data_IF_699455263141
#
_entry.id   IF_699455263141
#
_cell.length_a   1.000
_cell.length_b   1.000
_cell.length_c   1.000
_cell.angle_alpha   90.00
_cell.angle_beta   90.00
_cell.angle_gamma   90.00
#
_symmetry.space_group_name_H-M   'P 1'
#
loop_
_entity.id
_entity.type
_entity.pdbx_description
1 polymer ?
#
# COMPACT_ATOMS: atom_id res chain seq x y z
N UNK A 1 24.67 1.28 -25.68
CA UNK A 1 25.35 1.52 -24.21
C UNK A 1 25.36 -0.42 -23.77
N UNK A 2 26.53 -0.79 -23.60
CA UNK A 2 25.83 -2.35 -23.51
C UNK A 2 24.48 -3.24 -22.96
N UNK A 3 24.37 -3.63 -23.96
CA UNK A 3 23.42 -4.24 -22.95
C UNK A 3 23.58 -5.49 -22.11
N UNK A 4 22.98 -5.85 -20.89
CA UNK A 4 23.08 -7.37 -20.33
C UNK A 4 22.57 -8.63 -21.07
N UNK A 5 23.11 -9.47 -20.68
CA UNK A 5 22.61 -10.85 -21.50
C UNK A 5 21.08 -11.21 -20.20
N UNK A 6 21.43 -11.32 -19.66
CA UNK A 6 20.04 -11.64 -18.23
C UNK A 6 20.39 -10.30 -17.08
N UNK A 7 19.02 -10.61 -16.31
CA UNK A 7 18.63 -10.02 -15.54
C UNK A 7 19.67 -9.49 -14.29
N UNK A 8 19.81 -10.54 -13.94
CA UNK A 8 21.60 -10.92 -12.67
C UNK A 8 22.62 -9.98 -12.97
N UNK A 9 23.05 -9.93 -14.09
CA UNK A 9 23.56 -9.31 -15.21
C UNK A 9 24.05 -7.65 -14.97
N UNK A 10 22.65 -7.54 -15.27
CA UNK A 10 22.08 -5.90 -15.29
C UNK A 10 21.65 -5.83 -13.49
N UNK A 11 21.54 -6.21 -12.61
CA UNK A 11 21.64 -6.10 -11.22
C UNK A 11 23.14 -5.50 -11.15
N UNK A 12 23.51 -6.44 -11.09
CA UNK A 12 25.17 -6.46 -11.02
C UNK A 12 25.76 -5.37 -11.49
N UNK A 13 25.69 -5.21 -12.50
CA UNK A 13 26.00 -4.02 -13.47
C UNK A 13 25.62 -2.48 -12.72
N UNK A 14 24.40 -2.19 -12.41
CA UNK A 14 23.85 -1.94 -11.78
C UNK A 14 24.58 -1.12 -10.04
N UNK A 15 24.67 -2.10 -9.20
CA UNK A 15 25.54 -2.46 -8.45
C UNK A 15 26.78 -1.63 -8.04
N UNK A 16 27.55 -1.86 -9.10
CA UNK A 16 29.00 -1.45 -9.55
C UNK A 16 28.53 0.24 -10.39
N UNK A 17 27.56 0.48 -10.37
CA UNK A 17 27.65 1.49 -11.31
C UNK A 17 28.11 3.09 -11.01
N UNK A 18 29.11 3.64 -11.07
CA UNK A 18 29.86 4.99 -10.93
C UNK A 18 29.77 6.44 -11.68
N UNK A 19 29.79 7.43 -11.06
CA UNK A 19 29.94 8.27 -11.67
C UNK A 19 31.05 8.51 -13.17
N UNK A 20 31.38 9.15 -13.62
CA UNK A 20 29.33 10.15 -14.68
C UNK A 20 28.58 8.60 -15.19
N UNK A 21 29.11 7.06 -15.50
CA UNK A 21 28.03 6.71 -16.07
C UNK A 21 26.71 5.82 -15.68
N UNK A 22 25.80 5.65 -16.69
CA UNK A 22 24.12 5.46 -16.27
C UNK A 22 24.24 4.48 -17.45
N UNK A 23 23.33 3.52 -17.04
CA UNK A 23 22.99 2.53 -17.93
C UNK A 23 21.55 2.86 -18.21
N UNK A 24 20.65 2.30 -19.17
CA UNK A 24 19.55 1.75 -19.38
C UNK A 24 18.80 0.48 -18.82
N UNK A 25 17.47 0.72 -18.24
CA UNK A 25 16.99 -0.85 -18.00
C UNK A 25 16.79 -1.90 -18.40
N UNK A 26 17.06 -3.07 -17.32
CA UNK A 26 16.67 -4.24 -18.51
C UNK A 26 15.24 -4.48 -18.95
N UNK A 27 14.54 -4.10 -18.19
CA UNK A 27 12.94 -4.47 -18.90
C UNK A 27 12.17 -3.05 -19.06
N UNK A 28 12.67 -1.62 -18.63
CA UNK A 28 11.75 -0.42 -19.55
C UNK A 28 13.00 0.48 -20.57
N UNK A 29 13.09 0.35 -21.53
CA UNK A 29 13.29 0.66 -22.62
C UNK A 29 14.26 2.43 -22.07
N UNK A 30 12.91 3.73 -21.52
CA UNK A 30 12.88 4.69 -21.84
C UNK A 30 13.64 4.64 -19.97
N UNK A 31 13.52 3.50 -19.26
CA UNK A 31 14.11 4.39 -17.89
C UNK A 31 15.57 4.04 -17.97
N UNK A 32 16.42 4.99 -17.34
CA UNK A 32 17.15 5.70 -16.97
C UNK A 32 17.66 5.14 -15.59
N UNK A 33 18.97 4.48 -15.33
CA UNK A 33 19.62 3.99 -14.00
C UNK A 33 21.06 4.91 -13.62
N UNK A 34 20.67 5.67 -13.04
CA UNK A 34 22.42 6.52 -12.77
C UNK A 34 22.51 5.89 -11.27
N UNK A 35 24.35 6.16 -11.25
CA UNK A 35 24.75 5.53 -9.28
C UNK A 35 23.88 6.66 -8.27
N UNK A 36 23.32 5.83 -6.96
CA UNK A 36 23.50 7.04 -6.25
C UNK A 36 23.92 8.69 -5.99
N UNK A 37 23.14 9.25 -5.11
CA UNK A 37 23.85 10.74 -5.04
C UNK A 37 23.62 11.39 -6.40
N UNK A 38 23.14 10.95 -7.94
CA UNK A 38 23.16 11.91 -8.69
C UNK A 38 22.42 13.06 -8.92
N UNK A 39 22.60 14.24 -8.67
CA UNK A 39 22.03 15.56 -8.88
C UNK A 39 21.33 15.83 -9.79
N UNK A 40 20.10 15.63 -10.19
CA UNK A 40 18.94 16.42 -11.04
C UNK A 40 18.15 17.40 -11.02
N UNK A 41 18.03 17.46 -9.75
CA UNK A 41 16.75 19.02 -9.53
C UNK A 41 17.31 20.01 -10.33
N UNK A 42 18.74 20.39 -9.90
CA UNK A 42 19.11 21.56 -10.97
C UNK A 42 19.49 21.50 -11.95
N UNK A 43 19.04 20.17 -12.83
CA UNK A 43 19.34 19.85 -14.38
C UNK A 43 17.68 20.85 -14.97
N UNK A 44 18.62 21.44 -16.65
CA UNK A 44 17.40 21.70 -17.37
C UNK A 44 15.90 20.75 -17.23
N UNK A 45 16.59 19.52 -18.05
CA UNK A 45 15.83 19.04 -18.35
C UNK A 45 14.61 18.27 -17.50
N UNK A 46 15.45 18.41 -16.07
CA UNK A 46 14.18 18.10 -14.74
C UNK A 46 13.38 18.81 -14.68
N UNK A 47 13.90 19.88 -14.50
CA UNK A 47 13.03 21.34 -14.73
C UNK A 47 11.99 21.81 -15.56
N UNK A 48 12.49 21.01 -16.57
CA UNK A 48 11.41 20.93 -18.13
C UNK A 48 10.61 20.33 -17.98
N UNK A 49 10.31 18.95 -17.42
CA UNK A 49 9.28 17.54 -17.51
C UNK A 49 10.28 16.70 -18.66
N UNK A 50 11.02 16.88 -19.07
CA UNK A 50 12.14 15.68 -19.98
C UNK A 50 12.68 14.69 -19.50
N UNK A 51 12.81 14.98 -18.04
CA UNK A 51 13.37 14.09 -16.96
C UNK A 51 12.08 13.88 -15.74
N UNK A 52 12.10 12.52 -15.55
CA UNK A 52 10.87 12.44 -14.53
C UNK A 52 11.64 11.36 -13.51
N UNK A 53 11.98 11.70 -11.99
CA UNK A 53 12.47 10.76 -11.18
C UNK A 53 11.41 9.84 -10.88
N UNK A 54 11.51 8.66 -10.97
CA UNK A 54 10.66 7.57 -10.72
C UNK A 54 11.25 6.21 -10.38
N UNK A 55 10.52 5.86 -8.97
CA UNK A 55 11.18 4.61 -9.02
C UNK A 55 11.01 3.12 -9.97
N UNK A 56 11.61 2.07 -10.19
CA UNK A 56 11.21 1.22 -11.66
C UNK A 56 10.26 0.30 -10.90
N UNK A 57 10.21 0.17 -9.83
CA UNK A 57 8.95 -0.93 -9.41
C UNK A 57 7.46 0.02 -9.98
N UNK A 58 7.24 1.20 -9.83
CA UNK A 58 6.44 2.21 -10.26
C UNK A 58 6.00 2.50 -11.14
N UNK A 59 7.47 2.23 -12.61
CA UNK A 59 7.35 2.32 -14.01
C UNK A 59 6.33 1.08 -14.40
N UNK A 60 6.29 -0.24 -13.95
CA UNK A 60 5.79 -1.15 -14.58
C UNK A 60 4.43 -1.41 -14.26
N UNK A 61 3.79 -1.30 -13.26
CA UNK A 61 2.02 -0.81 -14.09
C UNK A 61 1.18 -0.48 -15.40
N UNK A 62 2.26 0.52 -15.22
CA UNK A 62 2.21 1.24 -16.92
C UNK A 62 2.36 0.47 -17.82
N UNK A 63 3.44 0.65 -18.02
CA UNK A 63 4.01 -1.28 -18.87
C UNK A 63 3.34 -2.31 -19.21
N UNK A 64 3.27 -3.04 -18.21
CA UNK A 64 2.12 -3.95 -17.62
C UNK A 64 0.34 -3.75 -18.78
N UNK A 65 0.50 -2.26 -18.64
CA UNK A 65 -0.66 -2.28 -18.88
C UNK A 65 -0.69 -2.08 -20.11
N UNK A 66 0.31 -1.50 -21.09
CA UNK A 66 0.48 -1.32 -22.63
C UNK A 66 -0.66 -1.49 -23.49
N UNK A 67 -1.45 -0.01 -23.24
CA UNK A 67 -2.55 0.61 -23.90
C UNK A 67 -1.94 0.60 -25.70
N UNK A 68 -3.03 0.26 -26.43
CA UNK A 68 -2.55 0.72 -27.79
C UNK A 68 -2.64 2.01 -27.90
N UNK A 69 -2.15 2.71 -29.18
CA UNK A 69 -2.22 4.11 -29.35
C UNK A 69 -3.55 3.91 -29.64
N UNK A 70 -3.99 5.53 -29.36
CA UNK A 70 -5.15 5.95 -29.81
C UNK A 70 -6.20 5.43 -28.62
N UNK A 71 -6.06 4.16 -27.81
CA UNK A 71 -7.16 3.65 -26.96
C UNK A 71 -7.50 5.19 -26.25
N UNK A 72 -8.92 4.58 -25.24
CA UNK A 72 -8.70 4.81 -23.59
C UNK A 72 -8.40 4.39 -22.65
N UNK A 73 -7.87 5.60 -21.55
CA UNK A 73 -7.49 5.21 -20.67
C UNK A 73 -7.91 5.36 -19.39
N UNK A 74 -8.39 4.61 -18.00
CA UNK A 74 -8.84 5.19 -17.05
C UNK A 74 -7.94 4.61 -16.13
N UNK A 75 -7.33 5.67 -15.86
CA UNK A 75 -6.24 6.00 -14.47
C UNK A 75 -7.02 6.37 -13.16
N UNK A 76 -7.48 5.25 -11.96
CA UNK A 76 -8.80 5.62 -11.12
C UNK A 76 -7.83 6.57 -9.87
N UNK A 77 -6.36 6.73 -10.09
CA UNK A 77 -5.95 7.04 -8.49
C UNK A 77 -4.54 7.79 -8.73
N UNK A 78 -5.05 8.93 -9.44
CA UNK A 78 -3.94 9.71 -10.40
C UNK A 78 -2.98 9.96 -10.08
N UNK A 79 -2.92 10.59 -9.02
CA UNK A 79 -2.05 11.87 -8.47
C UNK A 79 -1.11 11.05 -7.88
N UNK A 80 -0.05 11.70 -7.49
CA UNK A 80 0.62 12.66 -8.32
C UNK A 80 0.84 13.23 -9.85
N UNK A 81 0.50 11.98 -10.51
CA UNK A 81 0.49 12.08 -12.06
C UNK A 81 1.61 11.20 -12.57
N UNK A 82 2.53 10.47 -12.63
CA UNK A 82 3.66 9.57 -12.68
C UNK A 82 3.12 8.50 -13.54
N UNK A 83 2.41 8.13 -13.07
CA UNK A 83 2.15 6.34 -13.94
C UNK A 83 0.75 7.12 -14.88
N UNK A 84 0.57 8.30 -14.53
CA UNK A 84 -0.02 9.04 -15.75
C UNK A 84 0.25 9.43 -17.14
N UNK A 85 1.52 10.11 -16.72
CA UNK A 85 2.60 10.62 -17.62
C UNK A 85 3.21 9.78 -18.31
N UNK A 86 3.40 8.62 -17.33
CA UNK A 86 4.14 7.51 -17.76
C UNK A 86 3.12 6.56 -19.15
N UNK A 87 2.02 6.66 -18.84
CA UNK A 87 0.88 6.07 -19.33
C UNK A 87 0.75 6.60 -20.99
N UNK A 88 0.94 8.44 -20.93
CA UNK A 88 0.73 9.00 -22.17
C UNK A 88 2.13 8.77 -22.64
N UNK A 89 2.76 8.65 -22.20
CA UNK A 89 4.02 8.57 -22.99
C UNK A 89 4.39 6.61 -24.06
N UNK A 90 3.96 5.88 -22.83
CA UNK A 90 3.52 4.46 -23.85
C UNK A 90 2.51 4.88 -25.02
N UNK A 91 1.39 5.94 -24.96
CA UNK A 91 0.60 5.81 -26.04
C UNK A 91 1.02 7.27 -27.01
N UNK A 92 2.33 7.73 -27.09
CA UNK A 92 2.79 8.98 -27.54
C UNK A 92 1.67 10.08 -27.86
N UNK A 93 1.20 10.17 -26.43
CA UNK A 93 -0.18 11.27 -26.59
C UNK A 93 -0.97 10.89 -27.67
N UNK A 94 -1.41 10.17 -27.87
CA UNK A 94 -2.55 10.06 -28.56
C UNK A 94 -3.66 9.04 -27.87
N UNK A 95 -4.89 9.14 -28.53
CA UNK A 95 -5.70 8.60 -27.76
C UNK A 95 -6.46 9.48 -26.74
N UNK A 96 -6.58 8.99 -25.56
CA UNK A 96 -7.56 9.68 -24.30
C UNK A 96 -6.61 8.97 -22.78
N UNK A 97 -6.65 9.92 -21.80
CA UNK A 97 -6.59 9.37 -20.19
C UNK A 97 -7.08 10.07 -19.75
N UNK A 98 -7.99 9.46 -19.34
CA UNK A 98 -9.28 10.21 -17.52
C UNK A 98 -8.02 9.54 -16.64
N UNK A 99 -7.64 10.98 -16.00
CA UNK A 99 -6.81 10.97 -14.82
C UNK A 99 -7.32 11.38 -13.43
N UNK A 100 -7.92 10.81 -12.44
CA UNK A 100 -8.85 10.84 -11.53
C UNK A 100 -8.16 10.67 -10.59
N UNK A 101 -8.52 11.98 -9.47
CA UNK A 101 -8.27 11.75 -8.31
C UNK A 101 -9.31 12.71 -7.37
N UNK A 102 -9.72 12.05 -5.58
CA UNK A 102 -10.32 12.92 -5.18
C UNK A 102 -10.24 13.65 -4.23
N UNK A 103 -9.04 14.08 -3.87
CA UNK A 103 -7.75 14.25 -2.76
C UNK A 103 -7.76 15.77 -3.87
N UNK A 104 -8.09 17.61 -3.23
CA UNK A 104 -8.01 18.32 -4.19
C UNK A 104 -6.44 19.09 -4.28
N UNK A 105 -5.77 18.38 -3.54
CA UNK A 105 -4.31 19.29 -3.14
C UNK A 105 -3.78 18.16 -4.23
N UNK A 106 -3.56 17.07 -4.04
CA UNK A 106 -2.79 15.85 -5.24
C UNK A 106 -3.91 16.23 -6.36
N UNK A 107 -4.65 16.38 -6.44
CA UNK A 107 -5.52 16.73 -8.19
C UNK A 107 -4.53 18.16 -8.76
N UNK A 108 -4.17 19.38 -7.81
CA UNK A 108 -3.89 20.44 -7.99
C UNK A 108 -2.27 19.57 -8.50
N UNK A 109 -1.50 18.87 -7.92
CA UNK A 109 -0.24 18.18 -8.41
C UNK A 109 -0.45 17.45 -9.37
N UNK A 110 -1.43 16.68 -9.77
CA UNK A 110 -1.75 15.61 -10.58
C UNK A 110 -1.20 17.17 -12.30
N UNK A 111 -2.76 17.71 -12.10
CA UNK A 111 -2.78 19.07 -13.12
C UNK A 111 -1.00 19.28 -13.32
N UNK A 112 -0.09 19.88 -12.36
CA UNK A 112 0.88 20.49 -12.77
C UNK A 112 2.07 19.88 -13.48
N UNK A 113 2.06 17.96 -12.67
CA UNK A 113 2.89 16.83 -13.69
C UNK A 113 2.17 17.12 -15.03
N UNK A 114 1.00 16.58 -15.58
CA UNK A 114 0.27 16.58 -16.96
C UNK A 114 0.63 17.89 -17.22
N UNK A 115 0.80 18.79 -16.95
CA UNK A 115 1.30 20.14 -17.44
C UNK A 115 2.84 20.24 -17.68
N UNK A 116 3.45 19.58 -17.04
CA UNK A 116 5.12 19.98 -17.21
C UNK A 116 5.52 18.58 -17.74
N UNK A 117 5.11 18.03 -18.08
CA UNK A 117 5.14 16.40 -18.73
C UNK A 117 4.39 17.00 -20.00
N UNK A 118 3.78 17.68 -20.66
CA UNK A 118 3.38 17.54 -21.81
C UNK A 118 2.47 16.72 -22.26
N UNK A 119 1.82 16.22 -21.57
CA UNK A 119 0.83 14.61 -21.69
C UNK A 119 -0.17 15.36 -22.26
N UNK A 120 -0.31 15.44 -23.19
CA UNK A 120 -1.44 16.27 -24.08
C UNK A 120 -2.41 14.85 -24.54
N UNK A 121 -2.75 13.90 -24.16
CA UNK A 121 -3.71 13.28 -24.40
C UNK A 121 -4.58 13.05 -22.97
N UNK A 122 -4.22 13.20 -21.78
CA UNK A 122 -4.31 13.32 -20.49
C UNK A 122 -5.68 14.69 -19.85
N UNK A 123 -6.74 13.82 -19.80
CA UNK A 123 -8.30 14.63 -19.39
C UNK A 123 -8.02 14.80 -17.55
N UNK A 124 -7.37 15.44 -16.85
CA UNK A 124 -7.79 15.34 -15.11
C UNK A 124 -9.00 15.33 -14.80
N UNK A 125 -9.39 14.83 -14.11
CA UNK A 125 -10.44 14.73 -12.79
C UNK A 125 -10.74 15.11 -11.41
N UNK A 126 -10.91 15.92 -11.26
CA UNK A 126 -11.41 15.70 -9.49
C UNK A 126 -12.67 15.36 -8.85
N UNK A 127 -12.89 13.94 -8.91
CA UNK A 127 -13.90 13.07 -8.35
C UNK A 127 -13.71 11.95 -7.73
N UNK A 128 -14.61 11.84 -7.39
CA UNK A 128 -14.32 10.13 -6.35
C UNK A 128 -14.49 9.20 -8.09
N UNK A 129 -13.19 8.12 -8.35
CA UNK A 129 -13.77 7.35 -9.05
C UNK A 129 -14.72 6.22 -9.13
N UNK A 130 -14.84 6.08 -7.79
CA UNK A 130 -16.31 5.15 -7.58
C UNK A 130 -18.00 5.92 -8.21
N UNK A 131 -17.87 7.33 -8.38
CA UNK A 131 -18.98 7.99 -8.81
C UNK A 131 -19.04 7.86 -10.55
N UNK A 132 -17.80 7.35 -11.48
CA UNK A 132 -17.98 7.48 -12.87
C UNK A 132 -18.86 6.62 -13.56
N UNK A 133 -19.85 7.24 -13.98
CA UNK A 133 -20.86 5.62 -14.48
C UNK A 133 -20.13 5.37 -16.41
N UNK A 134 -20.47 4.54 -16.19
CA UNK A 134 -19.76 3.65 -17.76
C UNK A 134 -20.69 4.18 -18.62
N UNK A 135 -21.87 4.42 -19.05
CA UNK A 135 -22.33 5.78 -20.08
C UNK A 135 -21.89 6.94 -20.45
N UNK A 136 -21.14 7.76 -19.24
CA UNK A 136 -20.42 8.94 -19.33
C UNK A 136 -18.84 8.68 -19.95
N UNK A 137 -18.45 7.26 -19.74
CA UNK A 137 -17.02 6.52 -20.34
C UNK A 137 -17.14 5.49 -20.77
N UNK A 138 -18.06 5.45 -22.31
CA UNK A 138 -17.89 4.38 -22.58
C UNK A 138 -17.00 3.41 -23.32
N UNK A 139 -16.17 4.29 -23.46
CA UNK A 139 -15.16 3.80 -25.08
C UNK A 139 -14.02 3.08 -23.82
N UNK A 140 -13.97 3.25 -22.69
CA UNK A 140 -12.66 3.18 -21.84
C UNK A 140 -12.52 1.81 -21.92
N UNK A 141 -11.18 1.08 -22.80
CA UNK A 141 -10.43 -0.48 -22.94
C UNK A 141 -9.37 -0.67 -22.01
N UNK A 142 -8.50 0.14 -20.86
CA UNK A 142 -7.71 0.45 -20.32
C UNK A 142 -7.64 0.90 -18.82
N UNK A 143 -7.48 0.30 -17.52
CA UNK A 143 -7.94 1.14 -16.37
C UNK A 143 -6.43 0.40 -15.59
N UNK A 144 -6.34 1.98 -14.81
CA UNK A 144 -4.81 1.38 -13.80
C UNK A 144 -5.82 1.86 -12.43
N UNK A 145 -5.37 0.59 -11.64
CA UNK A 145 -5.59 1.02 -10.09
C UNK A 145 -4.65 0.75 -9.36
N UNK A 146 -4.05 1.90 -9.40
CA UNK A 146 -2.77 2.17 -7.91
C UNK A 146 -3.54 2.77 -6.87
N UNK A 147 -4.68 2.39 -6.25
CA UNK A 147 -5.07 2.82 -5.43
C UNK A 147 -4.06 3.67 -3.92
N UNK A 148 -4.80 4.23 -3.57
CA UNK A 148 -3.87 4.27 -1.41
C UNK A 148 -3.51 2.78 -1.06
N UNK A 149 -2.47 3.07 -0.57
CA UNK A 149 -1.81 1.59 -0.06
C UNK A 149 -1.46 2.35 1.47
N UNK A 150 -0.85 1.30 2.19
CA UNK A 150 -0.28 1.43 3.57
C UNK A 150 1.00 2.18 3.05
N UNK A 151 1.69 2.24 2.27
CA UNK A 151 2.82 2.27 1.69
C UNK A 151 4.27 1.91 2.54
N UNK A 152 4.15 0.09 2.92
CA UNK A 152 4.89 -0.21 3.69
C UNK A 152 6.33 -0.68 2.67
N UNK A 153 5.62 -0.84 1.75
CA UNK A 153 7.26 -0.92 0.50
C UNK A 153 8.33 -0.31 0.20
N UNK A 154 7.68 1.28 0.64
CA UNK A 154 8.61 2.80 0.36
C UNK A 154 9.65 2.55 1.14
N UNK A 155 11.08 2.15 0.70
CA UNK A 155 12.37 2.22 1.77
C UNK A 155 12.68 3.84 2.76
N UNK A 156 12.23 4.57 1.64
CA UNK A 156 12.28 6.18 1.99
C UNK A 156 11.21 6.20 3.09
N UNK A 157 10.57 6.12 2.83
CA UNK A 157 9.29 5.90 3.81
C UNK A 157 9.51 5.48 5.79
N UNK A 158 10.26 4.33 4.90
CA UNK A 158 10.12 3.55 6.28
C UNK A 158 11.69 3.65 7.22
N UNK A 159 12.40 4.96 6.16
CA UNK A 159 13.88 5.39 7.21
C UNK A 159 13.50 6.15 7.76
N UNK A 160 12.44 7.36 7.08
CA UNK A 160 12.22 8.40 7.69
C UNK A 160 11.16 8.37 9.09
N UNK A 161 10.09 8.02 8.73
CA UNK A 161 9.27 7.50 10.03
C UNK A 161 9.36 5.88 10.59
N UNK A 162 10.38 5.08 10.46
CA UNK A 162 10.70 3.77 11.18
C UNK A 162 9.50 3.02 10.33
N UNK A 163 9.54 1.45 10.78
CA UNK A 163 8.54 0.88 10.11
C UNK A 163 7.41 0.94 11.09
N UNK A 164 6.29 1.53 9.94
CA UNK A 164 4.87 1.95 10.14
C UNK A 164 4.24 0.63 10.95
N UNK A 165 3.44 1.51 12.19
CA UNK A 165 2.74 0.69 13.20
C UNK A 165 1.81 -0.21 12.68
N UNK A 166 2.09 -1.65 12.65
CA UNK A 166 0.82 -2.25 12.11
C UNK A 166 -0.23 -1.97 12.59
N UNK A 167 -0.95 -1.17 12.09
CA UNK A 167 -2.44 -0.75 12.46
C UNK A 167 -3.85 -1.94 11.56
N UNK A 168 -3.89 -3.01 12.11
CA UNK A 168 -4.59 -4.16 11.95
C UNK A 168 -6.00 -3.35 11.17
N UNK A 169 -6.71 -2.55 12.20
CA UNK A 169 -8.09 -1.62 11.24
C UNK A 169 -7.46 -0.78 10.44
N UNK A 170 -6.59 -0.10 10.34
CA UNK A 170 -6.22 0.32 8.98
C UNK A 170 -5.78 -0.17 7.39
N UNK A 171 -5.49 -1.15 8.05
CA UNK A 171 -4.95 -2.30 7.00
C UNK A 171 -6.21 -3.30 6.40
N UNK A 172 -7.05 -3.50 7.44
CA UNK A 172 -8.37 -3.82 7.14
C UNK A 172 -9.25 -2.77 6.33
N UNK A 173 -9.28 -1.70 6.29
CA UNK A 173 -10.28 -0.54 5.70
C UNK A 173 -9.46 -0.19 4.30
N UNK A 174 -8.20 -0.50 4.33
CA UNK A 174 -7.34 -0.14 3.02
C UNK A 174 -7.86 -1.55 2.36
N UNK A 175 -7.73 -2.56 2.69
CA UNK A 175 -8.37 -4.14 2.00
C UNK A 175 -9.28 -3.58 1.09
N UNK A 176 -10.70 -3.62 2.01
CA UNK A 176 -12.10 -2.99 1.49
C UNK A 176 -11.70 -2.13 1.13
N UNK A 177 -11.29 -0.94 0.78
CA UNK A 177 -11.06 0.07 -0.10
C UNK A 177 -10.48 -0.46 -1.85
N UNK A 178 -9.36 -1.17 -1.48
CA UNK A 178 -8.72 -1.92 -2.55
C UNK A 178 -9.28 -2.67 -3.57
N UNK A 179 -10.69 -3.46 -2.63
CA UNK A 179 -11.49 -4.60 -3.43
C UNK A 179 -12.16 -3.78 -4.05
N UNK A 180 -13.14 -2.53 -3.52
CA UNK A 180 -14.60 -1.82 -3.72
C UNK A 180 -13.88 -1.52 -5.23
N UNK A 181 -12.32 -0.35 -5.10
CA UNK A 181 -11.86 0.06 -6.38
C UNK A 181 -11.30 -0.89 -7.30
N UNK A 182 -11.11 -1.84 -7.22
CA UNK A 182 -10.52 -2.82 -8.17
C UNK A 182 -12.12 -3.82 -8.81
N UNK A 183 -12.65 -3.79 -8.09
CA UNK A 183 -14.25 -4.67 -8.23
C UNK A 183 -14.85 -3.49 -9.36
N UNK A 184 -15.08 -2.18 -8.72
CA UNK A 184 -15.45 -1.48 -9.83
C UNK A 184 -14.71 -1.10 -11.44
N UNK A 185 -13.45 -1.22 -11.46
CA UNK A 185 -12.86 -0.91 -12.49
C UNK A 185 -13.39 -2.24 -13.40
N UNK A 186 -13.28 -3.62 -12.94
CA UNK A 186 -13.41 -4.66 -13.39
C UNK A 186 -14.67 -5.02 -14.43
N UNK A 187 -16.11 -4.38 -12.96
CA UNK A 187 -17.34 -4.88 -13.55
C UNK A 187 -18.06 -3.72 -14.05
N UNK A 188 -18.03 -2.69 -13.90
CA UNK A 188 -18.56 -1.24 -14.36
C UNK A 188 -18.90 -0.71 -15.46
N UNK A 189 -17.14 -0.69 -16.50
CA UNK A 189 -16.94 -0.42 -17.63
C UNK A 189 -16.70 -1.72 -18.43
N UNK A 190 -18.24 -1.66 -19.89
CA UNK A 190 -18.06 -2.78 -20.44
C UNK A 190 -17.31 -3.54 -21.37
N UNK A 191 -16.28 -2.40 -21.97
CA UNK A 191 -15.55 -2.45 -22.99
C UNK A 191 -13.69 -2.91 -22.40
N UNK A 192 -13.80 -2.37 -21.44
CA UNK A 192 -12.55 -2.55 -20.55
C UNK A 192 -11.57 -4.35 -21.08
N UNK A 193 -10.63 -4.17 -22.01
CA UNK A 193 -10.01 -5.21 -22.15
C UNK A 193 -8.57 -5.92 -21.46
N UNK A 194 -8.25 -5.11 -20.29
CA UNK A 194 -7.13 -4.74 -19.30
C UNK A 194 -7.03 -4.08 -18.15
N UNK A 195 -7.18 -4.85 -17.16
CA UNK A 195 -7.00 -4.03 -16.07
C UNK A 195 -5.37 -4.41 -15.06
N UNK A 196 -4.89 -3.18 -14.46
CA UNK A 196 -3.77 -3.49 -13.81
C UNK A 196 -4.28 -2.66 -12.38
N UNK A 197 -3.85 -3.76 -11.50
CA UNK A 197 -4.07 -3.71 -9.60
C UNK A 197 -2.47 -3.19 -9.65
N UNK A 198 -2.16 -2.93 -8.82
CA UNK A 198 -1.06 -2.10 -7.86
C UNK A 198 -0.96 -1.83 -6.60
N UNK A 199 -0.01 -2.19 -6.02
CA UNK A 199 0.13 -1.32 -4.91
C UNK A 199 1.79 -0.92 -4.21
N UNK A 200 2.09 -0.29 -3.03
CA UNK A 200 3.64 -0.09 -2.73
C UNK A 200 3.83 -0.79 -1.39
N UNK A 201 3.17 -1.96 -1.47
CA UNK A 201 2.38 -2.92 0.00
C UNK A 201 2.73 -3.80 -0.06
N UNK A 202 4.15 -4.47 1.22
CA UNK A 202 4.19 -5.95 1.26
C UNK A 202 3.13 -6.57 2.28
N UNK A 203 2.04 -6.07 2.21
CA UNK A 203 0.97 -6.67 3.48
C UNK A 203 -0.06 -7.57 2.47
N UNK A 204 0.30 -8.53 2.63
CA UNK A 204 -0.77 -9.41 1.86
C UNK A 204 -2.55 -9.53 1.82
N UNK A 205 -2.73 -8.42 2.88
CA UNK A 205 -4.34 -8.00 3.02
C UNK A 205 -4.76 -6.64 1.92
N UNK A 206 -3.60 -6.52 1.29
CA UNK A 206 -3.52 -5.23 0.16
C UNK A 206 -2.95 -6.16 -1.27
N UNK A 207 -3.09 -6.92 -0.92
CA UNK A 207 -2.41 -7.81 -2.70
C UNK A 207 -2.71 -9.18 -2.81
N UNK A 208 -2.52 -10.15 -2.36
CA UNK A 208 -3.12 -10.91 -2.65
C UNK A 208 -4.48 -11.99 -2.23
N UNK A 209 -4.71 -11.18 -1.01
CA UNK A 209 -6.23 -11.24 -0.44
C UNK A 209 -6.90 -9.80 -1.31
N UNK A 210 -6.68 -9.08 -1.26
CA UNK A 210 -7.51 -8.51 -2.65
C UNK A 210 -7.91 -8.93 -3.48
N UNK A 211 -6.84 -9.85 -4.31
CA UNK A 211 -7.31 -10.31 -6.13
C UNK A 211 -7.68 -11.85 -5.78
N UNK A 212 -7.40 -12.64 -4.91
CA UNK A 212 -8.32 -13.63 -4.95
C UNK A 212 -9.78 -13.27 -4.14
N UNK A 213 -10.41 -12.30 -3.04
CA UNK A 213 -11.62 -11.96 -3.03
C UNK A 213 -12.50 -11.81 -4.59
N UNK A 214 -11.27 -10.62 -5.48
CA UNK A 214 -12.06 -10.30 -6.75
C UNK A 214 -12.16 -11.67 -7.89
N UNK A 215 -10.99 -12.58 -7.45
CA UNK A 215 -11.69 -13.07 -8.76
C UNK A 215 -12.56 -14.21 -8.76
N UNK A 216 -13.14 -14.40 -7.57
CA UNK A 216 -14.49 -15.17 -7.00
C UNK A 216 -15.31 -14.23 -7.97
N UNK A 217 -15.72 -12.73 -7.70
CA UNK A 217 -16.41 -11.77 -7.99
C UNK A 217 -16.25 -11.81 -9.43
N UNK A 218 -15.25 -11.54 -10.06
CA UNK A 218 -15.79 -11.76 -11.48
C UNK A 218 -15.84 -12.76 -12.28
N UNK A 219 -15.38 -14.28 -11.73
CA UNK A 219 -15.84 -15.02 -12.19
C UNK A 219 -14.84 -15.75 -13.28
N UNK A 220 -15.23 -16.19 -14.30
CA UNK A 220 -14.32 -16.24 -16.25
C UNK A 220 -14.56 -15.03 -16.66
N UNK A 221 -15.28 -14.18 -16.14
CA UNK A 221 -15.31 -12.73 -17.06
C UNK A 221 -13.63 -12.39 -17.78
N UNK A 222 -13.22 -12.58 -16.32
CA UNK A 222 -11.69 -11.92 -16.42
C UNK A 222 -10.62 -13.44 -15.70
N UNK A 223 -9.13 -13.27 -16.71
CA UNK A 223 -8.41 -14.14 -16.47
C UNK A 223 -7.53 -13.27 -15.92
N UNK A 224 -6.72 -13.64 -14.59
CA UNK A 224 -5.56 -13.47 -14.16
C UNK A 224 -4.56 -13.85 -15.34
N UNK A 225 -3.57 -12.94 -15.95
CA UNK A 225 -2.44 -13.40 -16.75
C UNK A 225 -1.29 -13.59 -15.91
N UNK A 226 -0.20 -14.68 -16.31
CA UNK A 226 0.63 -14.74 -15.68
C UNK A 226 1.62 -13.60 -16.31
N UNK A 227 2.13 -12.73 -15.19
CA UNK A 227 2.59 -11.65 -14.85
C UNK A 227 4.46 -12.17 -15.73
N UNK A 228 5.24 -13.58 -14.88
CA UNK A 228 5.97 -14.15 -15.56
C UNK A 228 6.16 -14.04 -16.88
N UNK A 229 4.96 -14.49 -17.48
CA UNK A 229 5.25 -14.32 -19.68
C UNK A 229 5.34 -13.11 -20.30
N UNK A 230 4.42 -11.84 -19.46
CA UNK A 230 4.24 -10.79 -19.81
C UNK A 230 5.74 -9.72 -19.63
N UNK A 231 6.57 -10.20 -18.56
CA UNK A 231 7.96 -9.91 -18.42
C UNK A 231 8.87 -10.86 -19.22
N UNK A 232 8.84 -11.61 -19.84
CA UNK A 232 9.30 -12.62 -20.78
C UNK A 232 10.44 -13.58 -19.79
N UNK A 233 9.62 -13.90 -18.75
CA UNK A 233 10.62 -15.04 -17.68
C UNK A 233 11.58 -14.35 -16.36
N UNK A 234 12.12 -12.93 -17.20
CA UNK A 234 13.26 -11.85 -16.65
C UNK A 234 12.86 -11.31 -15.68
N UNK A 235 11.90 -11.54 -14.85
CA UNK A 235 12.31 -11.33 -13.45
C UNK A 235 11.96 -12.70 -12.29
N UNK A 236 12.65 -12.03 -11.19
CA UNK A 236 13.09 -13.28 -10.13
C UNK A 236 11.74 -13.78 -9.18
N UNK A 237 10.78 -12.66 -8.92
CA UNK A 237 9.92 -12.78 -7.79
C UNK A 237 8.24 -12.85 -8.59
N UNK A 238 7.18 -14.01 -8.45
CA UNK A 238 6.35 -14.14 -8.52
C UNK A 238 5.02 -14.87 -8.25
N UNK A 239 5.64 -15.55 -6.69
CA UNK A 239 5.01 -16.13 -6.29
C UNK A 239 4.26 -16.36 -4.86
N UNK A 240 3.52 -16.41 -4.50
CA UNK A 240 2.35 -16.42 -3.47
C UNK A 240 2.16 -17.71 -3.45
N UNK A 241 2.52 -18.30 -2.59
CA UNK A 241 1.90 -20.03 -2.40
C UNK A 241 1.04 -20.79 -1.79
N UNK A 242 0.31 -19.31 -1.36
CA UNK A 242 -0.80 -19.39 -0.20
C UNK A 242 -2.29 -19.00 -0.67
N UNK A 243 -1.83 -18.60 -1.85
CA UNK A 243 -3.42 -17.85 -2.29
C UNK A 243 -3.61 -18.29 -3.69
N UNK A 244 -4.98 -18.14 -4.43
CA UNK A 244 -4.99 -18.79 -5.57
C UNK A 244 -4.60 -17.94 -6.84
N UNK A 245 -4.56 -16.47 -6.76
CA UNK A 245 -3.92 -16.13 -7.61
C UNK A 245 -2.13 -16.26 -7.64
N UNK A 246 -1.68 -17.20 -6.65
CA UNK A 246 -0.18 -17.93 -6.96
C UNK A 246 0.99 -17.02 -7.84
N UNK A 247 1.11 -17.78 -8.26
CA UNK A 247 2.22 -17.35 -9.40
C UNK A 247 2.20 -16.56 -10.82
N UNK A 248 0.69 -15.94 -11.12
CA UNK A 248 0.31 -15.26 -11.68
C UNK A 248 0.64 -13.81 -11.49
N UNK A 249 0.78 -13.39 -9.95
CA UNK A 249 0.97 -12.24 -9.97
C UNK A 249 2.45 -11.58 -9.71
N UNK A 250 3.14 -10.71 -9.23
CA UNK A 250 4.10 -9.88 -9.73
C UNK A 250 4.84 -9.41 -8.19
N UNK A 251 6.36 -9.57 -7.90
CA UNK A 251 6.27 -8.76 -6.27
C UNK A 251 7.54 -7.92 -7.42
N UNK A 252 8.27 -6.86 -6.76
CA UNK A 252 9.19 -6.27 -6.88
C UNK A 252 9.59 -6.42 -5.33
N UNK A 253 11.34 -6.86 -4.73
CA UNK A 253 11.59 -6.67 -3.86
C UNK A 253 12.63 -6.29 -3.84
N UNK A 254 13.23 -5.63 -3.10
CA UNK A 254 14.06 -3.74 -2.58
C UNK A 254 15.51 -4.50 -2.36
N UNK A 255 15.17 -5.07 -1.74
CA UNK A 255 16.81 -6.66 -1.39
C UNK A 255 17.33 -6.83 -2.67
N UNK A 256 16.57 -7.47 -3.86
CA UNK A 256 17.14 -8.33 -4.73
C UNK A 256 16.89 -7.56 -5.96
N UNK A 257 15.58 -6.73 -6.20
CA UNK A 257 15.26 -6.27 -7.68
C UNK A 257 16.30 -4.09 -7.77
N UNK A 258 16.51 -3.94 -6.58
CA UNK A 258 16.92 -2.31 -6.42
C UNK A 258 16.38 -1.09 -6.36
N UNK A 259 14.95 -1.73 -6.18
CA UNK A 259 14.13 -0.87 -6.37
C UNK A 259 12.76 -0.93 -4.70
N UNK A 260 11.94 0.01 -4.67
CA UNK A 260 10.81 -0.38 -3.70
C UNK A 260 9.99 -1.79 -4.14
N UNK A 261 9.69 -2.05 -2.48
CA UNK A 261 8.53 -3.17 -2.55
C UNK A 261 7.22 -2.75 -3.22
N UNK A 262 6.70 -4.23 -4.24
CA UNK A 262 5.76 -3.18 -4.98
C UNK A 262 4.87 -4.44 -5.14
N UNK A 263 3.76 -4.72 -5.61
CA UNK A 263 2.99 -5.65 -6.15
C UNK A 263 2.15 -5.64 -7.02
N UNK A 264 1.88 -6.59 -8.23
CA UNK A 264 1.32 -6.06 -9.35
C UNK A 264 0.22 -7.58 -9.99
N UNK A 265 -1.05 -7.20 -10.35
CA UNK A 265 -1.74 -8.16 -10.99
C UNK A 265 -2.19 -7.71 -12.05
N UNK A 266 -2.53 -8.49 -13.07
CA UNK A 266 -3.07 -7.99 -14.56
C UNK A 266 -4.11 -9.00 -14.88
N UNK A 267 -5.71 -8.31 -14.97
CA UNK A 267 -6.35 -8.74 -15.49
C UNK A 267 -7.19 -8.45 -16.91
N UNK A 268 -6.98 -9.76 -17.98
CA UNK A 268 -7.51 -9.41 -19.33
C UNK A 268 -8.94 -9.80 -19.46
N UNK A 269 -9.90 -9.71 -19.76
CA UNK A 269 -11.02 -9.86 -20.23
C UNK A 269 -11.26 -10.68 -21.61
N UNK A 270 -12.41 -11.66 -20.86
CA UNK A 270 -12.33 -12.43 -21.32
C UNK A 270 -14.28 -12.60 -22.29
N UNK A 271 -14.29 -11.49 -23.84
CA UNK A 271 -15.49 -11.34 -24.57
C UNK A 271 -16.72 -12.08 -24.41
N UNK A 272 -16.46 -13.43 -24.38
CA UNK A 272 -16.86 -14.73 -24.84
C UNK A 272 -17.82 -14.58 -23.34
N UNK A 273 -17.10 -14.73 -22.06
CA UNK A 273 -18.18 -14.49 -21.02
C UNK A 273 -19.03 -13.14 -20.55
N UNK A 274 -20.38 -13.03 -20.40
CA UNK A 274 -20.95 -11.63 -19.95
C UNK A 274 -20.14 -11.25 -19.15
N UNK A 275 -20.18 -10.06 -18.82
CA UNK A 275 -19.97 -9.69 -17.52
C UNK A 275 -20.65 -9.82 -16.58
N UNK A 276 -20.68 -10.53 -15.00
CA UNK A 276 -21.30 -9.94 -13.73
C UNK A 276 -22.34 -9.09 -13.71
N UNK A 277 -23.24 -8.94 -13.31
CA UNK A 277 -23.98 -7.53 -12.78
C UNK A 277 -23.09 -6.96 -11.53
N UNK A 278 -22.91 -5.90 -12.33
CA UNK A 278 -22.04 -5.02 -10.91
C UNK A 278 -23.53 -4.52 -10.12
N UNK A 279 -23.97 -5.16 -8.83
CA UNK A 279 -24.29 -4.89 -7.64
C UNK A 279 -23.75 -3.59 -7.15
N UNK A 280 -24.84 -2.24 -7.59
CA UNK A 280 -24.20 -1.09 -6.58
C UNK A 280 -24.18 -1.19 -5.15
N UNK A 281 -23.60 -0.50 -4.47
CA UNK A 281 -23.57 -0.96 -2.70
C UNK A 281 -25.09 -0.49 -2.24
N UNK A 282 -25.85 0.54 -3.25
CA UNK A 282 -27.42 0.59 -2.54
C UNK A 282 -28.03 -0.81 -2.59
N UNK A 283 -28.32 -1.61 -3.89
CA UNK A 283 -28.48 -2.70 -4.37
C UNK A 283 -28.09 -3.76 -3.77
N UNK A 284 -27.03 -4.12 -3.50
CA UNK A 284 -26.79 -4.76 -2.39
C UNK A 284 -27.26 -5.12 -1.02
N UNK A 285 -27.21 -3.58 -0.60
CA UNK A 285 -27.96 -3.45 0.99
C UNK A 285 -29.22 -3.62 1.06
N UNK A 286 -29.99 -3.00 -0.14
CA UNK A 286 -31.40 -3.87 -0.62
C UNK A 286 -32.27 -5.08 -0.59
N UNK A 287 -30.69 -5.69 -1.64
CA UNK A 287 -30.92 -7.46 -1.86
C UNK A 287 -30.81 -7.94 -0.34
N UNK A 288 -29.57 -7.74 0.88
CA UNK A 288 -29.82 -8.22 2.00
C UNK A 288 -31.12 -7.99 2.59
N UNK A 289 -31.47 -6.84 2.92
CA UNK A 289 -32.60 -5.99 3.52
C UNK A 289 -34.18 -6.72 2.90
N UNK A 290 -34.25 -7.24 1.48
CA UNK A 290 -35.50 -7.56 1.21
C UNK A 290 -35.11 -9.40 1.24
N UNK A 291 -34.14 -9.78 0.82
CA UNK A 291 -34.19 -11.29 1.80
C UNK A 291 -33.95 -11.81 3.11
N UNK A 292 -34.05 -10.65 3.69
CA UNK A 292 -34.38 -10.89 5.13
C UNK A 292 -35.52 -10.48 5.29
N UNK A 293 -36.09 -9.66 5.32
CA UNK A 293 -37.91 -9.64 5.15
C UNK A 293 -38.32 -10.61 4.49
N UNK A 294 -37.96 -11.37 3.35
CA UNK A 294 -38.64 -12.75 2.67
C UNK A 294 -38.81 -13.60 3.81
N UNK A 295 -36.96 -13.92 4.47
CA UNK A 295 -36.75 -15.05 5.45
C UNK A 295 -38.01 -14.76 6.52
N UNK A 296 -38.15 -13.43 7.03
CA UNK A 296 -39.01 -13.15 8.04
C UNK A 296 -40.71 -13.07 7.42
N UNK A 297 -41.01 -13.42 6.69
CA UNK A 297 -42.43 -13.27 6.54
C UNK A 297 -42.58 -15.10 6.10
N UNK A 298 -41.21 -15.89 5.60
CA UNK A 298 -41.36 -16.89 5.59
C UNK A 298 -41.15 -17.66 7.09
N UNK A 299 -40.48 -17.24 7.80
CA UNK A 299 -40.33 -17.59 9.70
C UNK A 299 -41.99 -17.67 10.16
N UNK A 300 -42.70 -16.50 9.53
CA UNK A 300 -44.02 -16.22 10.36
C UNK A 300 -45.02 -17.05 9.57
N UNK A 301 -45.06 -17.36 8.63
CA UNK A 301 -45.79 -18.12 7.85
C UNK A 301 -45.62 -19.85 8.26
N UNK A 302 -44.55 -20.16 8.28
CA UNK A 302 -44.13 -21.84 9.39
C UNK A 302 -44.66 -21.59 10.84
N UNK A 303 -44.62 -20.56 11.41
CA UNK A 303 -45.43 -20.14 12.83
C UNK A 303 -46.65 -20.34 12.40
N UNK A 304 -47.13 -19.77 12.10
CA UNK A 304 -48.91 -19.80 11.89
C UNK A 304 -49.57 -21.00 11.43
N UNK A 305 -48.55 -22.08 11.00
CA UNK A 305 -49.26 -22.91 10.48
C UNK A 305 -48.98 -24.58 11.51
N UNK A 306 -48.73 -23.87 12.81
CA UNK A 306 -48.50 -25.18 13.67
C UNK A 306 -48.89 -24.94 15.40
N UNK A 307 -50.47 -23.78 14.81
CA UNK A 307 -51.32 -23.73 16.26
C UNK A 307 -52.59 -24.11 16.12
N UNK A 308 -52.77 -25.57 16.12
CA UNK A 308 -53.47 -26.40 16.32
C UNK A 308 -53.25 -27.53 17.48
N UNK A 309 -53.09 -27.95 18.36
CA UNK A 309 -53.29 -28.81 19.24
C UNK A 309 -52.54 -28.83 21.10
N UNK A 310 -53.90 -29.16 21.77
CA UNK A 310 -53.43 -28.94 23.36
C UNK A 310 -52.42 -29.74 24.03
N UNK A 311 -51.99 -29.06 25.12
CA UNK A 311 -51.06 -29.45 26.08
C UNK A 311 -50.75 -30.89 26.83
N UNK A 312 -49.99 -31.54 26.49
CA UNK A 312 -49.82 -32.53 28.06
C UNK A 312 -48.05 -32.32 28.19
N UNK A 313 -48.48 -32.90 29.76
CA UNK A 313 -46.94 -32.68 30.65
C UNK A 313 -45.92 -33.57 30.31
N UNK A 314 -44.61 -32.75 31.44
CA UNK A 314 -43.39 -33.59 31.10
C UNK A 314 -42.35 -33.80 30.18
N UNK A 315 -41.15 -33.60 30.73
CA UNK A 315 -39.73 -34.26 30.26
C UNK A 315 -38.82 -33.26 30.31
N UNK A 316 -37.88 -33.07 31.22
CA UNK A 316 -36.37 -32.50 31.25
C UNK A 316 -35.56 -32.72 29.36
N UNK A 317 -34.79 -31.94 29.21
CA UNK A 317 -34.01 -32.32 28.42
C UNK A 317 -33.09 -31.05 27.97
N UNK A 318 -31.82 -30.98 27.83
CA UNK A 318 -30.98 -29.82 27.78
C UNK A 318 -30.98 -28.85 26.31
N UNK A 319 -31.08 -27.68 26.56
CA UNK A 319 -30.55 -26.85 25.32
C UNK A 319 -29.13 -26.82 24.98
N UNK A 320 -28.31 -27.39 24.19
CA UNK A 320 -27.99 -26.39 23.73
C UNK A 320 -28.10 -25.51 22.44
N UNK A 321 -27.35 -24.27 22.94
CA UNK A 321 -27.74 -23.23 21.69
C UNK A 321 -26.31 -22.92 20.79
N UNK A 322 -26.54 -23.64 19.76
CA UNK A 322 -26.26 -22.89 18.48
C UNK A 322 -26.64 -21.94 18.24
N UNK A 323 -25.85 -20.60 18.51
CA UNK A 323 -25.90 -19.52 18.18
C UNK A 323 -25.36 -19.43 16.76
N UNK A 324 -26.19 -19.08 15.51
CA UNK A 324 -26.31 -18.73 14.41
C UNK A 324 -25.62 -17.31 14.02
N UNK A 325 -24.22 -17.45 13.47
CA UNK A 325 -23.58 -16.34 13.36
C UNK A 325 -24.14 -14.98 11.97
N UNK A 326 -25.48 -14.92 12.11
CA UNK A 326 -25.92 -14.10 11.12
C UNK A 326 -25.89 -12.75 11.46
N UNK A 327 -26.53 -12.48 12.90
CA UNK A 327 -26.30 -10.88 12.81
C UNK A 327 -25.49 -10.49 13.17
N UNK A 328 -24.24 -10.89 13.46
CA UNK A 328 -22.60 -10.22 13.02
C UNK A 328 -22.13 -10.19 11.89
N UNK A 329 -22.89 -10.27 11.20
CA UNK A 329 -22.62 -9.86 9.27
C UNK A 329 -23.64 -8.81 9.25
N UNK A 330 -24.58 -8.73 9.56
CA UNK A 330 -25.18 -7.59 9.20
C UNK A 330 -24.74 -6.32 10.01
N UNK A 331 -24.15 -6.70 11.37
CA UNK A 331 -23.50 -5.78 12.09
C UNK A 331 -22.39 -5.35 11.37
N UNK A 332 -21.60 -5.79 10.90
CA UNK A 332 -20.66 -5.91 10.04
C UNK A 332 -20.35 -4.58 8.45
N UNK A 333 -21.80 -5.27 8.04
CA UNK A 333 -22.16 -4.14 6.60
C UNK A 333 -22.69 -2.98 6.74
N UNK A 334 -23.69 -3.11 7.78
CA UNK A 334 -23.90 -1.50 8.06
C UNK A 334 -23.26 -0.67 9.11
N UNK A 335 -21.94 -1.16 10.08
CA UNK A 335 -21.31 -0.64 10.45
C UNK A 335 -19.95 0.04 9.32
N UNK A 336 -19.66 -1.06 8.44
CA UNK A 336 -19.13 -0.51 7.58
C UNK A 336 -19.12 0.14 6.44
N UNK A 337 -20.59 0.61 6.15
CA UNK A 337 -21.32 1.83 5.26
C UNK A 337 -21.50 3.09 6.28
N UNK A 338 -21.68 3.52 7.24
CA UNK A 338 -21.21 4.59 8.43
C UNK A 338 -19.56 4.98 8.27
N UNK A 339 -18.93 3.84 8.57
CA UNK A 339 -17.31 3.96 8.76
C UNK A 339 -17.30 3.97 6.95
N UNK A 340 -17.83 3.87 6.31
CA UNK A 340 -16.86 3.90 4.98
C UNK A 340 -16.75 5.13 4.38
N UNK A 341 -18.03 6.15 4.63
CA UNK A 341 -18.00 7.16 4.14
C UNK A 341 -17.49 8.41 5.04
N UNK A 342 -17.70 8.08 6.35
CA UNK A 342 -17.02 8.63 7.27
C UNK A 342 -15.11 8.14 7.43
N UNK A 343 -14.58 7.48 6.91
CA UNK A 343 -13.31 6.95 6.08
C UNK A 343 -13.09 7.60 4.84
N UNK A 344 -13.45 7.23 4.11
CA UNK A 344 -13.32 8.33 2.96
C UNK A 344 -13.11 10.04 3.66
N UNK A 345 -13.58 10.08 4.54
CA UNK A 345 -13.01 11.50 5.49
C UNK A 345 -11.72 11.26 6.43
N UNK A 346 -11.56 10.34 6.91
CA UNK A 346 -10.31 10.26 7.91
C UNK A 346 -9.15 9.59 7.20
N UNK A 347 -9.16 9.01 6.05
CA UNK A 347 -8.04 8.67 5.10
C UNK A 347 -7.36 9.74 4.50
N UNK A 348 -8.73 10.92 4.19
CA UNK A 348 -7.99 12.30 4.25
C UNK A 348 -7.32 12.96 5.03
N UNK A 349 -7.72 12.81 6.31
CA UNK A 349 -7.78 13.50 7.29
C UNK A 349 -6.11 13.07 8.01
N UNK A 350 -5.90 11.87 7.54
CA UNK A 350 -4.41 11.07 7.91
C UNK A 350 -3.50 11.64 7.22
N UNK A 351 -3.52 11.64 5.77
CA UNK A 351 -2.62 12.32 4.18
C UNK A 351 -2.73 13.60 4.87
N UNK A 352 -3.41 14.46 5.50
CA UNK A 352 -3.59 15.79 5.28
C UNK A 352 -2.60 16.39 6.45
N UNK A 353 -2.31 15.81 7.27
CA UNK A 353 -1.11 16.62 8.27
C UNK A 353 0.41 16.73 7.77
N UNK A 354 0.51 16.99 6.93
CA UNK A 354 1.89 18.18 6.58
C UNK A 354 1.61 18.46 5.32
N UNK A 355 1.59 20.21 5.96
CA UNK A 355 2.56 21.02 6.15
C UNK A 355 2.52 22.62 6.37
N UNK A 356 2.69 23.31 7.16
CA UNK A 356 2.92 24.91 6.55
C UNK A 356 3.59 25.93 7.71
N UNK A 357 5.20 25.32 8.16
CA UNK A 357 5.87 26.80 8.06
C UNK A 357 7.20 26.58 7.87
N UNK A 358 7.78 27.48 6.59
CA UNK A 358 8.20 28.20 5.99
C UNK A 358 9.69 28.54 6.47
N UNK A 359 10.19 28.60 5.26
CA UNK A 359 11.47 29.49 5.14
C UNK A 359 12.97 29.12 5.95
N UNK A 360 14.06 28.46 5.23
CA UNK A 360 15.25 29.47 4.41
C UNK A 360 16.25 28.88 4.20
N UNK A 361 16.75 29.26 3.32
CA UNK A 361 18.33 28.61 2.17
C UNK A 361 19.19 28.72 3.20
N UNK A 362 19.98 27.15 2.49
CA UNK A 362 21.19 26.88 1.49
C UNK A 362 22.89 27.21 2.11
N UNK A 363 23.50 26.67 1.88
CA UNK A 363 25.24 27.04 1.86
C UNK A 363 25.53 26.99 3.15
N UNK A 364 27.01 26.10 3.38
CA UNK A 364 28.23 25.61 2.63
C UNK A 364 29.49 25.49 3.61
N UNK A 365 30.38 24.74 4.35
CA UNK A 365 31.81 24.88 4.44
C UNK A 365 31.96 25.62 5.48
N UNK A 366 33.10 25.35 6.33
CA UNK A 366 34.16 24.26 6.49
C UNK A 366 35.51 24.36 7.87
N UNK A 367 35.89 23.42 7.96
CA UNK A 367 37.52 22.92 8.71
C UNK A 367 38.01 23.91 9.89
N UNK A 368 38.98 23.48 10.45
CA UNK A 368 39.79 22.27 10.49
C UNK A 368 40.19 22.32 11.93
N UNK A 369 41.38 21.28 12.23
CA UNK A 369 42.47 21.26 13.46
C UNK A 369 42.25 19.50 13.46
N UNK A 370 43.11 19.29 13.20
CA UNK A 370 44.61 18.24 13.51
C UNK A 370 45.08 17.39 14.38
N UNK A 371 45.61 16.01 14.38
CA UNK A 371 46.78 15.47 14.24
C UNK A 371 46.73 15.44 15.81
N UNK A 372 46.94 13.55 16.13
CA UNK A 372 47.95 12.47 16.09
C UNK A 372 47.99 11.93 17.37
N UNK A 373 47.76 10.21 17.82
CA UNK A 373 47.51 8.66 18.03
C UNK A 373 48.70 8.82 19.13
N UNK A 374 48.55 7.05 19.68
CA UNK A 374 48.84 6.39 19.57
C UNK A 374 48.30 4.88 19.62
N UNK A 375 48.42 3.81 19.08
CA UNK A 375 49.18 2.60 19.41
C UNK A 375 47.76 1.09 20.13
N UNK A 376 47.98 0.28 19.34
CA UNK A 376 47.89 -1.09 19.44
C UNK A 376 48.24 -1.72 21.13
N UNK A 377 47.51 -2.63 20.92
CA UNK A 377 47.92 -4.65 21.26
C UNK A 377 46.87 -5.36 21.01
N UNK A 378 47.88 -6.53 20.79
CA UNK A 378 47.54 -7.56 20.67
C UNK A 378 47.73 -8.77 21.87
N UNK A 379 46.66 -9.62 22.07
CA UNK A 379 47.10 -11.11 22.63
C UNK A 379 46.03 -11.69 22.43
N UNK A 380 46.73 -13.25 22.34
CA UNK A 380 46.49 -14.61 21.97
C UNK A 380 45.11 -15.53 22.13
N UNK A 381 44.72 -16.28 21.85
CA UNK A 381 44.40 -17.70 21.50
C UNK A 381 43.69 -18.63 22.89
N UNK A 382 42.70 -19.52 21.95
CA UNK A 382 42.66 -20.90 22.76
C UNK A 382 41.96 -21.13 24.35
N UNK A 383 40.87 -22.27 24.57
CA UNK A 383 40.53 -23.13 23.91
C UNK A 383 39.53 -23.75 24.54
N UNK A 384 39.09 -24.82 23.92
CA UNK A 384 38.02 -25.41 24.78
C UNK A 384 37.40 -26.35 26.20
N UNK A 385 36.18 -26.03 26.92
CA UNK A 385 36.30 -27.32 27.57
C UNK A 385 34.91 -27.15 28.78
N UNK A 386 34.01 -28.52 28.23
CA UNK A 386 32.91 -28.35 28.96
C UNK A 386 33.07 -30.46 29.16
N UNK A 387 32.28 -31.09 30.27
CA UNK A 387 31.74 -30.54 31.25
C UNK A 387 31.35 -31.11 32.21
N UNK A 388 30.97 -30.92 33.81
CA UNK A 388 30.55 -32.43 34.49
C UNK A 388 29.05 -32.00 35.23
N UNK A 389 28.59 -33.28 35.70
CA UNK A 389 27.25 -33.28 36.30
C UNK A 389 27.28 -33.32 37.98
N UNK A 390 26.20 -32.89 38.05
CA UNK A 390 25.73 -33.27 39.62
C UNK A 390 24.31 -33.29 39.58
N UNK A 391 23.37 -34.35 39.69
CA UNK A 391 22.51 -35.28 40.26
C UNK A 391 20.89 -34.28 40.48
N UNK A 392 20.04 -35.21 40.59
CA UNK A 392 18.56 -34.59 40.93
C UNK A 392 18.40 -34.69 42.22
N UNK A 393 17.39 -33.81 42.95
CA UNK A 393 16.61 -34.22 43.86
C UNK A 393 14.68 -33.59 43.90
N UNK A 394 14.14 -34.82 44.37
CA UNK A 394 12.98 -35.28 43.88
C UNK A 394 11.58 -33.41 44.43
N UNK A 395 10.88 -32.89 43.52
CA UNK A 395 9.76 -32.51 43.99
C UNK A 395 9.11 -33.04 44.94
N UNK A 396 8.18 -31.68 45.70
CA UNK A 396 6.79 -31.65 46.36
C UNK A 396 5.87 -31.20 45.44
N UNK A 397 4.71 -31.04 44.49
CA UNK A 397 3.36 -30.52 44.26
C UNK A 397 3.34 -29.47 45.21
N UNK A 398 3.42 -28.16 45.22
CA UNK A 398 2.31 -27.09 45.74
C UNK A 398 1.60 -26.22 44.65
N UNK A 399 0.25 -26.33 44.96
CA UNK A 399 -0.75 -25.60 44.00
C UNK A 399 -0.11 -23.89 44.12
N UNK A 400 -0.31 -23.37 42.53
CA UNK A 400 0.10 -22.35 42.10
C UNK A 400 -1.54 -21.57 42.55
N UNK A 401 -1.14 -20.39 43.53
CA UNK A 401 -2.56 -19.47 43.64
C UNK A 401 -1.52 -18.26 42.97
N UNK A 402 -2.55 -17.97 42.15
CA UNK A 402 -2.10 -16.32 41.59
C UNK A 402 -1.92 -15.54 42.71
N UNK A 403 -0.91 -14.93 43.12
CA UNK A 403 -0.93 -13.72 43.64
C UNK A 403 -1.16 -12.17 42.74
N UNK A 404 -2.10 -11.30 43.54
CA UNK A 404 -2.29 -10.56 42.69
C UNK A 404 -1.30 -9.17 43.12
N UNK A 405 -0.96 -8.54 41.89
CA UNK A 405 0.03 -7.97 42.10
C UNK A 405 -0.43 -6.49 43.00
N UNK A 406 0.75 -6.45 44.13
CA UNK A 406 0.13 -5.34 44.85
C UNK A 406 0.10 -3.53 44.70
N UNK A 407 -1.11 -2.91 45.27
CA UNK A 407 -0.89 -1.72 44.70
C UNK A 407 -0.04 -0.57 44.78
N UNK A 408 1.45 -1.13 44.88
CA UNK A 408 2.10 0.18 45.49
C UNK A 408 3.21 -0.48 43.80
N UNK A 409 2.85 -1.41 43.16
CA UNK A 409 4.01 -2.26 41.98
C UNK A 409 3.45 -1.32 40.34
N UNK A 410 1.93 -0.64 40.94
CA UNK A 410 1.57 -0.22 39.66
C UNK A 410 1.46 1.94 39.91
N UNK A 411 2.07 1.82 40.86
CA UNK A 411 2.21 3.52 41.57
C UNK A 411 3.56 3.44 40.88
N UNK A 412 4.71 2.82 41.19
CA UNK A 412 6.04 2.67 40.85
C UNK A 412 6.08 2.76 39.43
N UNK A 413 4.84 1.88 38.49
CA UNK A 413 4.57 2.53 36.85
C UNK A 413 4.69 3.66 36.55
N UNK A 414 3.57 4.13 37.12
CA UNK A 414 2.99 5.51 36.54
C UNK A 414 3.84 6.46 37.18
N UNK A 415 4.76 6.44 38.49
CA UNK A 415 5.64 7.27 38.46
C UNK A 415 7.43 7.69 37.51
N UNK A 416 7.08 5.81 37.32
CA UNK A 416 8.52 5.73 36.32
C UNK A 416 7.72 6.93 34.89
N UNK A 417 6.36 6.29 34.38
CA UNK A 417 5.95 7.31 33.33
C UNK A 417 6.20 8.71 33.01
N UNK A 418 5.80 9.05 34.15
CA UNK A 418 5.71 10.70 34.38
C UNK A 418 7.44 11.25 34.67
N UNK A 419 8.32 10.28 35.26
CA UNK A 419 9.76 10.95 34.69
C UNK A 419 10.02 11.09 33.43
N UNK A 420 9.76 9.24 32.96
CA UNK A 420 10.17 9.45 31.24
C UNK A 420 9.36 10.90 30.82
N UNK A 421 8.39 11.07 30.86
CA UNK A 421 7.82 12.09 30.36
C UNK A 421 8.16 13.71 30.45
N UNK A 422 8.26 13.92 31.96
CA UNK A 422 9.30 15.09 31.98
C UNK A 422 10.27 15.19 31.91
N UNK A 423 11.43 14.04 31.57
CA UNK A 423 12.68 13.89 30.96
C UNK A 423 12.73 14.35 29.46
N UNK A 424 11.94 13.39 28.36
CA UNK A 424 11.87 13.68 27.14
C UNK A 424 11.84 15.75 27.05
N UNK A 425 10.70 16.01 27.93
CA UNK A 425 9.96 17.17 27.75
C UNK A 425 11.06 18.39 27.84
N UNK A 426 12.35 18.19 29.28
CA UNK A 426 13.27 18.32 30.15
C UNK A 426 14.13 18.62 28.20
N UNK A 427 14.27 17.35 27.76
CA UNK A 427 15.33 17.29 26.78
C UNK A 427 14.99 18.10 25.43
N UNK A 428 13.90 18.21 25.06
CA UNK A 428 13.44 19.16 24.37
C UNK A 428 13.27 20.29 24.58
N UNK A 429 13.16 20.77 25.89
CA UNK A 429 13.53 21.71 25.74
C UNK A 429 15.07 22.64 25.70
N UNK A 430 15.68 21.61 26.48
CA UNK A 430 17.43 21.99 26.65
C UNK A 430 17.62 22.00 25.15
N UNK A 431 17.47 21.41 24.34
CA UNK A 431 17.79 21.45 22.90
C UNK A 431 17.21 22.58 22.13
N UNK A 432 16.34 23.35 22.34
CA UNK A 432 15.80 24.22 22.08
C UNK A 432 16.31 25.71 22.23
N UNK A 433 16.39 26.02 23.50
CA UNK A 433 17.46 26.60 24.53
C UNK A 433 19.11 26.56 23.75
N UNK A 434 19.28 25.66 23.80
CA UNK A 434 20.71 25.53 22.72
C UNK A 434 21.03 25.88 21.48
N UNK A 435 19.84 25.82 20.81
CA UNK A 435 19.32 26.58 19.09
C UNK A 435 19.32 28.20 19.35
N UNK A 436 18.83 28.96 20.65
CA UNK A 436 18.65 30.00 20.69
C UNK A 436 19.79 31.12 21.16
N UNK A 437 20.67 30.44 21.71
CA UNK A 437 21.67 30.74 21.55
C UNK A 437 23.04 30.64 20.54
N UNK A 438 22.89 30.15 19.45
CA UNK A 438 23.26 30.01 18.70
C UNK A 438 22.64 31.14 17.34
N UNK A 439 21.37 31.12 17.66
CA UNK A 439 21.25 31.87 16.67
C UNK A 439 21.19 33.25 17.32
N UNK A 440 21.70 33.93 18.43
CA UNK A 440 22.18 35.17 18.67
C UNK A 440 23.24 35.48 18.43
N UNK A 441 24.14 34.60 18.01
CA UNK A 441 25.05 34.47 17.44
C UNK A 441 26.15 35.34 16.11
N UNK A 442 24.32 34.66 14.99
CA UNK A 442 24.83 34.80 14.11
C UNK A 442 23.65 36.36 13.21
N UNK A 443 22.89 36.73 14.01
CA UNK A 443 22.74 38.02 13.63
C UNK A 443 23.62 39.17 14.38
N UNK A 444 24.76 39.17 14.71
CA UNK A 444 25.86 40.15 14.52
C UNK A 444 26.55 39.98 13.53
N UNK A 445 27.45 38.67 12.25
CA UNK A 445 27.72 38.91 11.19
C UNK A 445 27.35 38.76 9.82
N UNK A 446 25.87 40.00 10.10
CA UNK A 446 25.57 40.35 8.57
C UNK A 446 25.29 41.99 8.68
N UNK A 447 25.94 42.40 9.18
CA UNK A 447 26.37 43.94 9.06
C UNK A 447 27.66 44.31 9.06
#
# INVERSE_FOLDING_TARGET
MPKCSNYTEYLNAVKNLKQPNFIQDFHIPELLVFPPHTIFYRQAKYKNGEIILQDKASCLPSQLLNPARGSVVLDMCAAPGMKTSHLAAIMENTGKIYAVEVDKLRYQMLCKTIELTGASCVETVNKDALALKSDEYPNVEYVLVDPTCSGSGILDRQTAFGKEKYDIKRLKRLQAFQVFMLRYALLNFPNVKRVIYSTCSTHPEENEQVVDEILDNVQSAYKLLPARELLKNNWLNFRSKIYNCSDKCFYAKSDVDLCNDFFIAVFERDFDVPLPEYKSRKQQLHQVTSNLEKKEIQILHVENANTTRKPKKLGKRKNMNEETNDSTLIDSVLNASSESIQFIQEVKNDSDDNTSQKNDSVIVNNEPISTIPPQRTQVTKEEKGNPLKITDIKNPKKKKKKRRAHPLEKILLKIRYIINKIRTTLLYKLKHYALDQHVLCRVKRIQ
#
